data_IF_698182443126
#
_entry.id   IF_698182443126
#
_cell.length_a   1.000
_cell.length_b   1.000
_cell.length_c   1.000
_cell.angle_alpha   90.00
_cell.angle_beta   90.00
_cell.angle_gamma   90.00
#
_symmetry.space_group_name_H-M   'P 1'
#
loop_
_entity.id
_entity.type
_entity.pdbx_description
1 polymer ?
#
# COMPACT_ATOMS: atom_id res chain seq x y z
N UNK A 1 -72.72 -26.36 -23.03
CA UNK A 1 -70.65 -26.99 -22.90
C UNK A 1 -70.21 -26.69 -23.76
N UNK A 2 -68.78 -26.62 -24.19
CA UNK A 2 -67.68 -26.19 -23.62
C UNK A 2 -67.13 -24.52 -23.69
N UNK A 3 -66.59 -23.45 -22.77
CA UNK A 3 -66.10 -22.36 -23.25
C UNK A 3 -65.06 -22.77 -23.53
N UNK A 4 -64.27 -22.01 -23.99
CA UNK A 4 -63.00 -21.98 -24.45
C UNK A 4 -62.05 -20.49 -23.97
N UNK A 5 -61.20 -20.74 -22.66
CA UNK A 5 -60.62 -19.46 -22.07
C UNK A 5 -59.18 -19.71 -23.38
N UNK A 6 -58.93 -18.40 -23.88
CA UNK A 6 -57.38 -18.54 -24.19
C UNK A 6 -56.10 -18.04 -22.74
N UNK A 7 -55.77 -18.78 -22.71
CA UNK A 7 -54.97 -18.38 -21.66
C UNK A 7 -53.28 -17.37 -21.75
N UNK A 8 -53.51 -16.42 -21.58
CA UNK A 8 -52.28 -15.64 -22.07
C UNK A 8 -51.19 -15.75 -21.13
N UNK A 9 -50.62 -16.28 -21.47
CA UNK A 9 -48.89 -16.48 -20.79
C UNK A 9 -47.85 -15.36 -20.80
N UNK A 10 -48.16 -14.39 -20.01
CA UNK A 10 -47.13 -14.22 -20.00
C UNK A 10 -45.91 -14.07 -19.83
N UNK A 11 -44.67 -14.26 -20.39
CA UNK A 11 -42.89 -14.86 -20.29
C UNK A 11 -42.58 -13.21 -19.44
N UNK A 12 -42.02 -13.56 -18.11
CA UNK A 12 -41.11 -12.16 -17.87
C UNK A 12 -39.95 -13.16 -18.89
N UNK A 13 -39.49 -12.91 -19.44
CA UNK A 13 -37.85 -12.45 -19.60
C UNK A 13 -37.39 -11.50 -19.40
N UNK A 14 -36.71 -12.59 -17.71
CA UNK A 14 -35.53 -12.20 -16.70
C UNK A 14 -34.49 -12.25 -18.09
N UNK A 15 -33.76 -10.65 -18.73
CA UNK A 15 -32.75 -10.97 -19.17
C UNK A 15 -31.64 -10.78 -17.88
N UNK A 16 -31.18 -11.88 -17.73
CA UNK A 16 -29.82 -12.01 -16.93
C UNK A 16 -28.91 -11.13 -17.60
N UNK A 17 -28.90 -10.09 -17.23
CA UNK A 17 -27.26 -9.50 -17.83
C UNK A 17 -26.08 -10.61 -17.28
N UNK A 18 -25.41 -10.65 -17.78
CA UNK A 18 -24.16 -11.20 -17.16
C UNK A 18 -23.33 -10.67 -16.62
N UNK A 19 -23.38 -11.40 -15.17
CA UNK A 19 -22.73 -10.67 -14.20
C UNK A 19 -21.08 -10.58 -14.89
N UNK A 20 -20.60 -8.96 -15.27
CA UNK A 20 -19.15 -8.81 -15.70
C UNK A 20 -18.59 -9.48 -14.74
N UNK A 21 -17.79 -10.80 -15.49
CA UNK A 21 -16.33 -11.21 -14.35
C UNK A 21 -15.89 -9.85 -14.36
N UNK A 22 -15.47 -9.47 -12.89
CA UNK A 22 -14.76 -8.63 -12.28
C UNK A 22 -13.03 -8.96 -12.98
N UNK A 23 -13.02 -8.02 -13.94
CA UNK A 23 -11.93 -7.88 -14.38
C UNK A 23 -10.80 -8.35 -13.62
N UNK A 24 -9.64 -9.36 -13.32
CA UNK A 24 -8.64 -9.71 -12.97
C UNK A 24 -8.03 -8.32 -12.43
N UNK A 25 -7.66 -7.71 -11.02
CA UNK A 25 -6.54 -6.53 -10.96
C UNK A 25 -5.72 -6.65 -11.18
N UNK A 26 -5.20 -7.68 -11.67
CA UNK A 26 -3.50 -8.25 -11.61
C UNK A 26 -3.70 -7.58 -13.43
N UNK A 27 -4.31 -7.57 -14.18
CA UNK A 27 -4.46 -7.39 -15.41
C UNK A 27 -4.45 -5.70 -15.95
N UNK A 28 -4.70 -4.79 -14.85
CA UNK A 28 -4.73 -3.78 -14.46
C UNK A 28 -2.85 -3.56 -14.95
N UNK A 29 -2.49 -3.86 -14.33
CA UNK A 29 -0.76 -3.94 -14.34
C UNK A 29 0.07 -4.25 -15.57
N UNK A 30 -0.77 -4.92 -16.67
CA UNK A 30 -0.07 -5.55 -18.09
C UNK A 30 0.64 -4.81 -19.00
N UNK A 31 0.17 -3.40 -18.62
CA UNK A 31 0.78 -1.96 -19.11
C UNK A 31 1.06 -1.18 -18.46
N UNK A 32 2.08 -0.20 -18.87
CA UNK A 32 2.60 0.89 -18.07
C UNK A 32 1.46 1.90 -17.55
N UNK A 33 1.37 2.11 -15.96
CA UNK A 33 0.30 3.18 -15.87
C UNK A 33 0.68 4.18 -15.12
N UNK A 34 0.33 6.15 -15.64
CA UNK A 34 1.01 6.75 -14.71
C UNK A 34 0.30 6.62 -14.00
N UNK A 35 0.44 7.24 -12.51
CA UNK A 35 -0.13 7.22 -11.30
C UNK A 35 0.11 8.60 -10.30
N UNK A 36 -0.44 8.81 -9.03
CA UNK A 36 0.27 10.04 -8.22
C UNK A 36 -0.09 9.34 -6.80
N UNK A 37 0.97 10.19 -5.87
CA UNK A 37 0.65 9.90 -4.88
C UNK A 37 -0.35 10.58 -4.01
N UNK A 38 -1.13 10.33 -3.64
CA UNK A 38 -2.41 10.92 -3.01
C UNK A 38 -1.81 11.10 -0.75
N UNK A 39 -1.13 11.92 -0.18
CA UNK A 39 -0.33 11.81 0.95
C UNK A 39 -1.02 13.41 1.80
N UNK A 40 -1.98 13.66 1.43
CA UNK A 40 -3.21 14.83 1.80
C UNK A 40 -3.46 14.47 3.25
N UNK A 41 -3.43 15.65 4.37
CA UNK A 41 -3.73 15.89 5.63
C UNK A 41 -5.36 15.45 5.83
N UNK A 42 -5.58 15.59 4.69
CA UNK A 42 -7.72 15.71 4.74
C UNK A 42 -7.78 14.29 3.93
N UNK A 43 -8.91 13.83 4.10
CA UNK A 43 -9.77 12.72 3.14
C UNK A 43 -10.12 13.68 2.14
N UNK A 44 -9.38 13.48 0.85
CA UNK A 44 -9.04 14.36 -0.34
C UNK A 44 -10.99 14.18 -0.95
N UNK A 45 -11.18 15.28 -1.66
CA UNK A 45 -12.87 15.60 -1.85
C UNK A 45 -12.67 15.24 -3.49
N UNK A 46 -13.78 15.37 -4.21
CA UNK A 46 -13.99 14.90 -5.45
C UNK A 46 -12.95 15.75 -6.52
N UNK A 47 -13.08 16.66 -6.65
CA UNK A 47 -12.14 17.61 -7.55
C UNK A 47 -10.64 17.52 -7.38
N UNK A 48 -10.21 16.67 -6.43
CA UNK A 48 -8.85 16.01 -6.35
C UNK A 48 -8.27 15.55 -7.27
N UNK A 49 -9.29 14.32 -7.26
CA UNK A 49 -9.24 13.23 -8.22
C UNK A 49 -9.55 13.77 -9.44
N UNK A 50 -10.79 14.18 -9.73
CA UNK A 50 -11.09 15.16 -11.45
C UNK A 50 -9.70 16.02 -11.47
N UNK A 51 -9.00 16.45 -11.37
CA UNK A 51 -7.49 17.31 -11.19
C UNK A 51 -6.61 16.09 -11.43
N UNK A 52 -6.50 15.36 -10.41
CA UNK A 52 -5.41 13.85 -11.02
C UNK A 52 -5.91 13.31 -12.03
N UNK A 53 -7.02 12.83 -12.57
CA UNK A 53 -7.20 12.40 -13.44
C UNK A 53 -7.11 13.15 -14.89
N UNK A 54 -7.39 14.74 -15.04
CA UNK A 54 -7.41 15.70 -15.86
C UNK A 54 -5.88 15.77 -16.54
N UNK A 55 -5.08 15.74 -15.29
CA UNK A 55 -3.63 15.22 -15.30
C UNK A 55 -2.65 14.12 -16.22
N UNK A 56 -3.50 13.47 -16.83
CA UNK A 56 -3.63 12.20 -17.05
C UNK A 56 -2.93 11.02 -16.11
N UNK A 57 -3.29 10.99 -14.94
CA UNK A 57 -3.09 10.08 -14.09
C UNK A 57 -4.40 8.59 -14.06
N UNK A 58 -3.77 7.58 -14.22
CA UNK A 58 -4.88 6.29 -14.55
C UNK A 58 -4.74 5.69 -13.01
N UNK A 59 -3.98 5.95 -11.86
CA UNK A 59 -4.35 5.66 -10.50
C UNK A 59 -3.70 6.37 -9.71
N UNK A 60 -3.87 6.14 -8.15
CA UNK A 60 -3.32 7.21 -7.01
C UNK A 60 -3.14 6.00 -6.23
N UNK A 61 -1.85 5.79 -5.56
CA UNK A 61 -1.32 5.89 -4.47
C UNK A 61 -1.52 5.95 -3.31
N UNK A 62 -2.37 5.62 -2.41
CA UNK A 62 -3.46 6.37 -1.61
C UNK A 62 -2.85 6.28 0.05
N UNK A 63 -2.68 6.78 0.91
CA UNK A 63 -2.09 6.74 2.21
C UNK A 63 -3.09 7.93 3.00
N UNK A 64 -3.63 7.39 4.21
CA UNK A 64 -4.57 7.71 4.95
C UNK A 64 -4.32 7.89 6.26
N UNK A 65 -2.86 8.08 6.76
CA UNK A 65 -2.88 8.11 8.31
C UNK A 65 -2.32 9.62 8.88
N UNK A 66 -2.38 10.28 7.54
CA UNK A 66 -3.05 11.48 8.25
C UNK A 66 -3.79 12.19 8.24
N UNK A 67 -5.25 11.52 8.13
CA UNK A 67 -6.44 12.03 7.80
C UNK A 67 -6.74 12.16 9.82
N UNK A 68 -7.48 12.44 10.12
CA UNK A 68 -8.55 12.90 11.53
C UNK A 68 -9.21 11.86 11.62
N UNK A 69 -8.97 11.15 12.96
CA UNK A 69 -9.81 9.82 13.43
C UNK A 69 -10.30 10.58 14.61
N UNK A 70 -11.55 9.67 15.16
CA UNK A 70 -11.86 9.81 15.94
C UNK A 70 -11.17 8.87 17.81
N UNK A 71 -10.21 8.12 16.90
CA UNK A 71 -9.11 7.58 18.19
C UNK A 71 -8.21 8.19 17.75
N UNK A 72 -7.09 7.40 18.15
CA UNK A 72 -5.52 8.19 17.61
C UNK A 72 -5.07 7.62 16.68
N UNK A 73 -5.20 6.56 15.67
CA UNK A 73 -4.32 6.07 14.74
C UNK A 73 -5.55 5.81 13.43
N UNK A 74 -5.66 6.87 12.23
CA UNK A 74 -6.86 6.52 11.81
C UNK A 74 -7.13 5.30 10.79
N UNK A 75 -7.68 4.49 11.34
CA UNK A 75 -8.08 2.79 10.68
C UNK A 75 -7.78 1.90 11.75
N UNK A 76 -6.64 1.68 12.16
CA UNK A 76 -6.17 1.27 13.45
C UNK A 76 -6.40 1.29 14.08
N UNK A 77 -7.36 2.24 14.96
CA UNK A 77 -7.71 2.79 16.05
C UNK A 77 -6.59 2.82 16.81
N UNK A 78 -5.70 1.91 17.33
CA UNK A 78 -4.49 2.11 18.68
C UNK A 78 -3.70 1.27 17.92
N UNK A 79 -2.47 1.48 17.45
CA UNK A 79 -1.60 1.06 16.65
C UNK A 79 -0.35 0.50 17.76
N UNK A 80 -0.43 0.39 19.31
CA UNK A 80 -0.13 -0.25 20.47
C UNK A 80 -1.15 -1.43 20.77
N UNK A 81 -2.18 -1.84 20.62
CA UNK A 81 -2.95 -2.70 20.23
C UNK A 81 -3.85 -2.95 19.82
N UNK A 82 -4.10 -2.94 18.11
CA UNK A 82 -4.86 -3.38 17.39
C UNK A 82 -5.79 -4.62 17.77
N UNK A 83 -7.31 -3.86 17.46
CA UNK A 83 -7.95 -4.96 18.15
C UNK A 83 -9.06 -5.59 16.98
N UNK A 84 -9.44 -4.03 16.11
CA UNK A 84 -10.11 -4.32 15.16
C UNK A 84 -9.90 -2.87 14.29
N UNK A 85 -10.72 -3.14 12.93
CA UNK A 85 -10.58 -2.12 11.99
C UNK A 85 -11.60 -0.70 13.00
N UNK A 86 -11.46 0.51 12.82
CA UNK A 86 -12.36 1.28 13.05
C UNK A 86 -13.34 1.53 11.77
N UNK A 87 -14.60 1.41 12.34
CA UNK A 87 -15.94 1.17 11.37
C UNK A 87 -16.27 3.01 11.03
N UNK A 88 -15.93 3.96 11.52
CA UNK A 88 -16.24 5.32 10.73
C UNK A 88 -14.76 5.85 10.15
N UNK A 89 -13.59 5.32 10.55
CA UNK A 89 -12.61 5.53 9.82
C UNK A 89 -12.72 4.91 8.37
N UNK A 90 -13.22 2.98 8.45
CA UNK A 90 -13.28 2.44 7.30
C UNK A 90 -14.55 2.76 6.62
N UNK A 91 -15.84 3.66 7.30
CA UNK A 91 -16.57 4.42 6.18
C UNK A 91 -16.27 5.56 5.00
N UNK A 92 -15.07 6.44 5.63
CA UNK A 92 -14.60 7.63 4.95
C UNK A 92 -13.91 7.09 4.39
N UNK A 93 -12.80 5.96 4.81
CA UNK A 93 -12.16 5.05 3.13
C UNK A 93 -12.52 4.66 2.35
N UNK A 94 -13.68 4.38 2.33
CA UNK A 94 -14.73 3.95 1.35
C UNK A 94 -15.31 4.74 0.45
N UNK A 95 -15.68 5.92 1.07
CA UNK A 95 -16.31 7.19 0.20
C UNK A 95 -15.12 8.09 -0.60
N UNK A 96 -13.90 7.80 -0.18
CA UNK A 96 -12.78 7.99 -0.57
C UNK A 96 -12.48 7.37 -2.12
N UNK A 97 -12.83 6.15 -2.07
CA UNK A 97 -12.15 4.79 -2.69
C UNK A 97 -13.62 5.25 -4.05
N UNK A 98 -14.58 5.28 -3.65
CA UNK A 98 -15.95 5.84 -3.94
C UNK A 98 -15.73 6.99 -5.33
N UNK A 99 -15.16 8.29 -4.42
CA UNK A 99 -14.38 9.04 -5.32
C UNK A 99 -13.46 9.27 -6.19
N UNK A 100 -12.94 8.27 -6.16
CA UNK A 100 -11.44 7.53 -6.99
C UNK A 100 -12.08 7.17 -8.13
N UNK A 101 -12.31 5.86 -7.48
CA UNK A 101 -14.18 5.52 -9.04
C UNK A 101 -14.91 6.28 -9.72
N UNK A 102 -15.24 7.11 -9.46
CA UNK A 102 -16.14 8.37 -9.78
C UNK A 102 -15.33 9.05 -10.40
N UNK A 103 -14.22 9.04 -10.27
CA UNK A 103 -13.22 9.77 -10.81
C UNK A 103 -12.56 9.60 -12.22
N UNK A 104 -13.21 7.93 -12.55
CA UNK A 104 -12.52 7.03 -13.29
C UNK A 104 -10.76 6.91 -13.52
N UNK A 105 -10.72 6.48 -11.90
CA UNK A 105 -9.21 6.59 -11.39
C UNK A 105 -9.01 4.81 -10.72
N UNK A 106 -8.46 4.09 -10.91
CA UNK A 106 -7.24 3.04 -9.63
C UNK A 106 -6.85 3.38 -8.17
N UNK A 107 -7.04 2.96 -7.25
CA UNK A 107 -6.60 2.89 -6.04
C UNK A 107 -5.72 1.73 -5.45
N UNK A 108 -4.17 1.86 -5.02
CA UNK A 108 -3.72 1.17 -4.30
C UNK A 108 -3.54 1.78 -3.05
N UNK A 109 -4.11 1.12 -2.06
CA UNK A 109 -3.97 1.69 -0.67
C UNK A 109 -2.20 1.27 -0.07
N UNK A 110 -2.05 2.16 0.30
CA UNK A 110 -0.37 1.74 0.78
C UNK A 110 -0.32 2.95 2.22
N UNK A 111 -0.65 2.04 3.55
CA UNK A 111 -0.64 2.49 5.19
C UNK A 111 1.31 3.43 5.19
N UNK A 112 1.23 3.95 5.61
CA UNK A 112 2.53 4.40 6.34
C UNK A 112 3.15 4.10 7.91
N UNK A 113 1.67 3.48 8.23
CA UNK A 113 1.63 2.92 9.84
C UNK A 113 1.03 1.58 9.73
N UNK A 114 1.82 0.52 10.25
CA UNK A 114 1.09 -1.06 10.37
C UNK A 114 1.12 -0.57 12.35
N UNK A 115 0.22 -1.71 12.93
CA UNK A 115 0.25 -1.94 14.51
C UNK A 115 1.82 -2.51 15.00
N UNK A 116 1.94 -1.72 15.86
CA UNK A 116 3.15 -1.62 16.63
C UNK A 116 4.84 -0.81 15.19
N UNK A 117 4.16 -0.31 14.36
CA UNK A 117 4.96 0.67 13.82
C UNK A 117 4.20 1.58 13.15
N UNK A 118 4.09 3.03 14.38
CA UNK A 118 3.42 4.06 13.79
C UNK A 118 4.84 4.85 13.28
N UNK A 119 4.34 5.87 11.53
CA UNK A 119 4.41 6.53 11.16
C UNK A 119 5.23 7.86 11.73
N UNK A 120 6.89 7.88 11.75
CA UNK A 120 7.22 8.80 12.54
C UNK A 120 6.65 10.23 12.90
N UNK A 121 6.03 10.80 11.54
CA UNK A 121 5.22 11.78 11.90
C UNK A 121 4.32 11.89 12.62
N UNK A 122 3.63 10.84 12.71
CA UNK A 122 2.14 10.74 13.62
C UNK A 122 3.20 10.48 15.06
N UNK A 123 3.94 10.11 15.20
CA UNK A 123 4.61 9.50 16.88
C UNK A 123 5.56 10.73 17.36
N UNK A 124 5.40 11.53 16.87
CA UNK A 124 6.23 12.40 17.60
C UNK A 124 7.69 12.94 17.31
N UNK A 125 7.99 12.19 15.99
CA UNK A 125 9.26 12.39 15.37
C UNK A 125 10.13 11.36 15.94
N UNK A 126 9.68 9.87 16.15
CA UNK A 126 10.37 9.06 17.08
C UNK A 126 9.81 7.86 15.83
N UNK A 127 10.56 6.87 15.49
CA UNK A 127 11.07 5.78 14.90
C UNK A 127 10.14 4.24 15.57
N UNK A 128 9.20 4.53 15.26
CA UNK A 128 8.24 3.40 15.69
C UNK A 128 8.91 1.81 15.03
N UNK A 129 9.99 1.05 15.96
CA UNK A 129 10.87 -0.17 15.73
C UNK A 129 10.22 -1.26 16.37
N UNK A 130 9.05 -1.02 16.85
CA UNK A 130 8.59 -2.56 17.31
C UNK A 130 7.91 -3.28 17.14
N UNK A 131 7.17 -2.88 15.36
CA UNK A 131 7.21 -4.16 14.63
C UNK A 131 8.55 -5.35 14.45
N UNK A 132 9.88 -4.66 14.61
CA UNK A 132 10.91 -5.53 14.01
C UNK A 132 11.54 -5.95 14.91
N UNK A 133 11.07 -5.80 16.26
CA UNK A 133 11.84 -6.22 17.74
C UNK A 133 11.46 -8.00 18.09
N UNK A 134 10.37 -8.24 17.51
CA UNK A 134 10.00 -9.72 18.12
C UNK A 134 8.76 -10.17 16.91
N UNK A 135 9.17 -11.16 16.07
CA UNK A 135 8.39 -11.88 15.14
C UNK A 135 6.41 -12.17 15.60
N UNK A 136 6.43 -12.37 17.12
CA UNK A 136 5.06 -12.44 17.65
C UNK A 136 4.49 -10.63 17.32
N UNK A 137 5.13 -9.62 16.82
CA UNK A 137 4.64 -8.37 16.98
C UNK A 137 3.96 -8.40 15.33
N UNK A 138 4.29 -9.34 14.37
CA UNK A 138 3.96 -9.07 13.04
C UNK A 138 2.29 -9.71 12.81
N UNK A 139 2.06 -10.58 14.08
CA UNK A 139 0.75 -11.12 13.85
C UNK A 139 -0.53 -9.76 14.03
N UNK A 140 -0.11 -9.17 14.97
CA UNK A 140 -0.90 -7.55 15.05
C UNK A 140 -1.12 -7.09 13.34
N UNK A 141 -0.32 -6.92 12.57
CA UNK A 141 0.18 -6.06 11.07
C UNK A 141 -0.88 -7.33 10.50
N UNK A 142 -0.86 -8.67 10.64
CA UNK A 142 -1.44 -9.52 9.71
C UNK A 142 -3.24 -9.43 9.91
N UNK A 143 -3.50 -9.55 11.48
CA UNK A 143 -4.40 -9.37 11.78
C UNK A 143 -5.19 -8.12 10.74
N UNK A 144 -4.76 -6.83 11.05
CA UNK A 144 -4.97 -5.50 10.42
C UNK A 144 -5.55 -6.07 9.10
N UNK A 145 -4.36 -6.13 8.18
CA UNK A 145 -4.43 -6.47 6.85
C UNK A 145 -5.32 -7.60 6.34
N UNK A 146 -5.51 -8.86 7.37
CA UNK A 146 -6.61 -9.42 6.90
C UNK A 146 -7.91 -8.70 6.83
N UNK A 147 -8.34 -7.68 7.84
CA UNK A 147 -9.40 -7.41 8.40
C UNK A 147 -9.77 -6.42 6.97
N UNK A 148 -9.10 -5.97 6.66
CA UNK A 148 -8.69 -4.62 5.95
C UNK A 148 -9.02 -5.16 3.96
N UNK A 149 -8.53 -5.83 4.21
CA UNK A 149 -8.81 -6.90 2.81
C UNK A 149 -9.61 -7.46 2.86
N UNK A 150 -10.79 -7.96 3.84
CA UNK A 150 -11.96 -8.79 4.11
C UNK A 150 -13.11 -7.01 3.60
N UNK A 151 -12.57 -6.13 4.59
CA UNK A 151 -14.12 -5.19 4.14
C UNK A 151 -13.53 -4.39 3.06
N UNK A 152 -12.73 -4.31 2.09
CA UNK A 152 -12.67 -3.18 0.86
C UNK A 152 -13.01 -4.94 0.10
N UNK A 153 -13.03 -6.25 -0.13
CA UNK A 153 -13.05 -7.00 -1.18
C UNK A 153 -14.27 -6.68 -2.16
N UNK A 154 -13.58 -6.68 -3.78
CA UNK A 154 -14.56 -6.12 -4.27
C UNK A 154 -15.11 -4.80 -4.39
N UNK A 155 -14.21 -3.84 -3.75
CA UNK A 155 -14.37 -2.39 -4.33
C UNK A 155 -13.82 -2.06 -5.85
N UNK A 156 -14.80 -1.30 -6.49
CA UNK A 156 -13.95 -1.21 -8.10
C UNK A 156 -12.95 -0.13 -7.97
N UNK A 157 -12.45 0.72 -7.19
CA UNK A 157 -11.33 1.25 -7.31
C UNK A 157 -10.35 0.64 -7.22
N UNK A 158 -10.19 -0.66 -6.53
CA UNK A 158 -8.81 -1.37 -6.01
C UNK A 158 -8.24 -1.69 -7.39
N UNK A 159 -6.89 -1.86 -6.94
CA UNK A 159 -6.01 -2.52 -8.32
C UNK A 159 -4.83 -3.04 -7.35
N UNK A 160 -4.54 -2.72 -5.86
CA UNK A 160 -3.86 -3.32 -5.28
C UNK A 160 -3.66 -2.67 -3.93
N UNK A 161 -3.38 -3.08 -2.81
CA UNK A 161 -2.58 -2.76 -1.50
C UNK A 161 -0.64 -3.20 -1.50
N UNK A 162 -0.41 -1.90 -1.30
CA UNK A 162 1.17 -1.82 -0.94
C UNK A 162 1.03 -2.19 0.35
N UNK A 163 1.96 -3.01 1.14
CA UNK A 163 1.68 -3.94 2.34
C UNK A 163 2.23 -3.08 3.52
N UNK A 164 2.91 -1.52 3.07
CA UNK A 164 3.62 -1.09 4.28
C UNK A 164 4.60 -0.24 3.71
N UNK A 165 4.00 1.08 3.55
CA UNK A 165 5.39 2.63 2.82
C UNK A 165 6.44 2.52 3.47
N UNK A 166 7.66 2.21 2.90
CA UNK A 166 8.97 2.74 3.27
C UNK A 166 9.32 1.30 4.10
N UNK A 167 9.50 0.40 4.71
CA UNK A 167 10.16 -0.19 5.56
C UNK A 167 11.30 -0.16 5.93
N UNK A 168 11.81 0.05 6.96
CA UNK A 168 13.25 0.08 7.47
C UNK A 168 13.81 -0.80 8.85
N UNK A 169 13.13 -2.43 8.12
CA UNK A 169 13.48 -2.97 9.44
C UNK A 169 15.42 -3.00 9.86
N UNK A 170 16.36 -2.41 8.49
CA UNK A 170 16.97 -2.24 8.96
C UNK A 170 17.75 -0.97 9.79
N UNK A 171 17.38 -0.04 10.07
CA UNK A 171 17.03 0.63 10.75
C UNK A 171 17.42 0.55 12.46
N UNK A 172 18.49 1.29 12.97
CA UNK A 172 18.87 0.24 14.01
C UNK A 172 18.69 -1.08 14.42
N UNK A 173 18.97 -2.32 13.33
CA UNK A 173 19.51 -3.69 12.89
C UNK A 173 20.60 -3.36 12.94
N UNK A 174 21.41 -2.05 13.31
CA UNK A 174 23.25 -2.62 12.36
C UNK A 174 23.74 -2.61 11.40
N UNK A 175 22.68 -1.87 10.38
CA UNK A 175 23.30 -1.93 9.24
C UNK A 175 23.25 -0.58 8.63
N UNK A 176 24.09 -0.01 7.85
CA UNK A 176 23.82 1.14 7.24
C UNK A 176 23.07 1.54 6.19
N UNK A 177 22.61 2.85 5.44
CA UNK A 177 21.99 2.96 4.75
C UNK A 177 22.93 2.82 3.61
N UNK A 178 22.40 2.13 2.70
CA UNK A 178 23.43 2.08 1.16
C UNK A 178 24.63 1.17 1.82
N UNK A 179 25.13 0.15 2.15
CA UNK A 179 25.84 -0.19 2.97
C UNK A 179 26.13 -1.39 0.90
N UNK A 180 27.38 -1.68 1.27
CA UNK A 180 28.14 -2.44 0.12
C UNK A 180 26.76 -3.66 0.24
N UNK A 181 26.79 -4.54 -1.46
CA UNK A 181 26.06 -5.47 -1.27
C UNK A 181 26.43 -6.64 -0.43
N UNK A 182 27.72 -6.72 -0.09
CA UNK A 182 28.60 -8.01 0.84
C UNK A 182 27.85 -7.71 2.26
N UNK A 183 28.02 -6.37 3.18
CA UNK A 183 27.56 -6.14 3.42
C UNK A 183 26.19 -5.67 4.04
N UNK A 184 25.34 -5.91 2.60
CA UNK A 184 23.52 -6.13 2.89
C UNK A 184 23.38 -7.42 3.49
N UNK A 185 24.33 -8.57 2.36
CA UNK A 185 24.00 -9.86 2.56
C UNK A 185 24.08 -10.69 3.91
N UNK A 186 25.34 -10.54 3.99
CA UNK A 186 25.97 -10.64 5.65
C UNK A 186 24.80 -10.59 6.47
N UNK A 187 24.33 -8.78 6.45
CA UNK A 187 23.42 -8.22 7.68
C UNK A 187 22.51 -8.86 7.52
N UNK A 188 21.73 -9.58 6.22
CA UNK A 188 20.39 -10.43 5.88
C UNK A 188 20.64 -11.38 6.27
N UNK A 189 22.23 -12.36 6.46
CA UNK A 189 22.03 -13.88 6.89
C UNK A 189 22.21 -13.41 7.92
N UNK A 190 22.40 -12.50 8.58
CA UNK A 190 22.63 -13.02 10.23
C UNK A 190 20.84 -12.85 10.83
N UNK A 191 20.08 -12.22 10.45
CA UNK A 191 18.65 -11.50 10.56
C UNK A 191 17.56 -12.31 10.03
N UNK A 192 18.07 -13.52 9.09
CA UNK A 192 17.22 -14.42 8.42
C UNK A 192 16.01 -15.29 9.24
N UNK A 193 15.14 -15.78 8.96
CA UNK A 193 14.25 -16.31 10.02
C UNK A 193 13.58 -15.20 11.29
N UNK A 194 14.43 -14.27 11.42
CA UNK A 194 14.15 -13.47 12.57
C UNK A 194 13.25 -12.63 12.58
N UNK A 195 13.11 -11.22 13.45
CA UNK A 195 12.06 -10.25 13.08
C UNK A 195 12.08 -9.04 12.34
N UNK A 196 13.51 -9.14 11.93
CA UNK A 196 14.18 -8.03 11.14
C UNK A 196 14.18 -8.91 9.31
N UNK A 197 13.26 -10.12 9.17
CA UNK A 197 13.61 -11.09 7.71
C UNK A 197 11.79 -9.67 7.32
N UNK A 198 12.59 -8.62 6.21
CA UNK A 198 11.28 -8.31 5.59
C UNK A 198 10.81 -9.46 4.56
N UNK A 199 11.37 -10.16 3.87
CA UNK A 199 10.57 -11.05 2.96
C UNK A 199 9.73 -12.14 3.94
N UNK A 200 10.35 -12.77 5.54
CA UNK A 200 9.22 -13.14 6.10
C UNK A 200 8.03 -12.90 6.42
N UNK A 201 8.04 -11.28 6.89
CA UNK A 201 7.37 -10.31 7.17
C UNK A 201 6.40 -10.27 6.21
N UNK A 202 6.62 -10.05 4.59
CA UNK A 202 5.56 -10.22 3.69
C UNK A 202 5.14 -11.39 3.41
N UNK A 203 5.70 -12.47 3.97
CA UNK A 203 5.00 -13.99 3.76
C UNK A 203 3.96 -14.31 4.59
N UNK A 204 4.13 -13.73 5.86
CA UNK A 204 3.58 -14.07 6.78
C UNK A 204 1.91 -12.67 6.47
N UNK A 205 2.00 -11.44 5.96
CA UNK A 205 0.91 -10.46 5.83
C UNK A 205 0.46 -11.08 4.20
N UNK A 206 0.53 -11.37 3.35
CA UNK A 206 0.19 -12.19 2.11
C UNK A 206 -0.23 -13.22 2.66
N UNK A 207 -0.20 -14.18 3.15
CA UNK A 207 -0.58 -15.32 3.55
C UNK A 207 -1.87 -14.94 4.71
N UNK A 208 -2.14 -13.95 5.17
CA UNK A 208 -3.37 -13.43 6.14
C UNK A 208 -4.30 -12.83 4.78
N UNK A 209 -4.09 -11.98 3.93
CA UNK A 209 -4.57 -11.38 3.52
C UNK A 209 -5.28 -12.57 1.95
N UNK A 210 -4.55 -13.53 1.78
CA UNK A 210 -5.24 -14.54 0.75
C UNK A 210 -5.95 -15.37 1.68
N UNK A 211 -5.79 -15.57 2.94
CA UNK A 211 -7.25 -15.91 3.43
C UNK A 211 -8.85 -15.67 3.56
N UNK A 212 -8.41 -14.29 2.46
CA UNK A 212 -9.73 -13.47 2.80
C UNK A 212 -10.55 -12.82 1.03
N UNK A 213 -9.50 -12.58 0.77
CA UNK A 213 -8.90 -12.17 -0.68
C UNK A 213 -7.30 -12.82 -1.72
N UNK A 214 -7.90 -13.70 -2.61
CA UNK A 214 -7.15 -14.16 -3.16
C UNK A 214 -6.63 -13.81 -4.81
N UNK A 215 -7.33 -12.79 -4.98
CA UNK A 215 -6.91 -12.00 -6.38
C UNK A 215 -5.94 -10.95 -6.43
N UNK A 216 -6.43 -9.73 -5.08
CA UNK A 216 -6.24 -8.43 -4.98
C UNK A 216 -4.34 -8.61 -5.77
N UNK A 217 -3.74 -7.93 -6.04
CA UNK A 217 -2.27 -7.63 -6.50
C UNK A 217 -1.63 -7.19 -5.24
N UNK A 218 -0.44 -7.75 -4.57
CA UNK A 218 0.03 -6.77 -3.38
C UNK A 218 1.49 -6.43 -3.55
N UNK A 219 1.66 -4.83 -3.63
CA UNK A 219 2.74 -4.34 -3.76
C UNK A 219 3.56 -5.01 -2.34
N UNK A 220 5.19 -4.97 -2.56
CA UNK A 220 6.13 -4.84 -1.32
C UNK A 220 7.14 -4.18 -2.12
N UNK A 221 7.46 -3.28 -0.88
CA UNK A 221 8.60 -2.50 -0.64
C UNK A 221 9.95 -2.82 -0.40
N UNK A 222 10.84 -2.12 -1.05
CA UNK A 222 11.78 -3.21 -0.37
C UNK A 222 12.47 -2.57 1.04
N UNK A 223 13.31 -2.71 1.51
CA UNK A 223 13.78 -2.17 2.57
C UNK A 223 14.60 -0.75 2.47
N UNK A 224 15.00 -0.44 3.57
CA UNK A 224 15.79 1.17 3.92
C UNK A 224 14.99 2.37 3.04
N UNK A 225 13.69 1.93 3.73
CA UNK A 225 12.50 3.23 3.23
C UNK A 225 12.16 2.90 1.42
N UNK A 226 12.16 1.90 1.08
CA UNK A 226 12.03 1.34 -0.86
C UNK A 226 13.09 1.24 -1.51
N UNK A 227 14.38 1.35 -1.15
CA UNK A 227 15.93 1.90 -1.80
C UNK A 227 15.76 0.55 -2.54
N UNK A 228 15.95 1.17 -4.22
CA UNK A 228 15.85 -0.15 -5.02
C UNK A 228 17.33 -1.13 -5.06
N UNK A 229 18.43 -0.72 -4.28
CA UNK A 229 19.35 -1.61 -3.70
C UNK A 229 19.58 -2.58 -2.79
N UNK A 230 18.14 -2.04 -1.75
CA UNK A 230 17.86 -3.36 -0.88
C UNK A 230 17.15 -4.60 -1.41
N UNK A 231 17.23 -4.71 -2.44
CA UNK A 231 16.14 -5.68 -3.09
C UNK A 231 17.69 -6.55 -3.36
N UNK A 232 19.10 -6.16 -3.39
CA UNK A 232 20.13 -6.83 -3.27
C UNK A 232 20.44 -8.04 -2.73
N UNK A 233 20.00 -7.67 -0.95
CA UNK A 233 20.33 -9.03 0.11
C UNK A 233 18.73 -9.98 -0.17
N UNK A 234 17.61 -9.68 -1.17
CA UNK A 234 16.47 -10.77 -1.31
C UNK A 234 17.13 -12.32 -1.50
N UNK A 235 16.78 -13.10 -0.79
CA UNK A 235 17.24 -14.18 -1.34
C UNK A 235 16.41 -14.78 -2.21
N UNK A 236 15.33 -14.77 -2.55
CA UNK A 236 14.52 -15.01 -3.48
C UNK A 236 13.26 -14.13 -3.70
N UNK A 237 12.60 -14.02 -4.91
CA UNK A 237 11.41 -13.90 -5.10
C UNK A 237 10.23 -14.14 -4.45
N UNK A 238 9.14 -13.58 -3.66
CA UNK A 238 8.18 -14.42 -3.09
C UNK A 238 7.42 -14.84 -3.72
N UNK A 239 6.93 -16.01 -3.05
CA UNK A 239 6.19 -17.21 -3.65
C UNK A 239 4.69 -17.10 -4.41
N UNK A 240 4.29 -15.88 -3.91
CA UNK A 240 2.78 -15.85 -4.52
C UNK A 240 2.94 -14.82 -5.98
N UNK A 241 2.37 -15.02 -6.67
CA UNK A 241 2.54 -14.66 -8.47
C UNK A 241 1.88 -13.50 -8.71
N UNK A 242 0.97 -12.76 -7.81
CA UNK A 242 0.18 -11.69 -7.84
C UNK A 242 0.91 -10.84 -7.15
N UNK A 243 2.50 -11.14 -6.82
CA UNK A 243 3.10 -9.80 -5.92
C UNK A 243 3.67 -8.53 -7.15
N UNK A 244 3.20 -7.83 -6.75
CA UNK A 244 4.61 -6.39 -7.38
C UNK A 244 5.28 -5.89 -6.64
N UNK A 245 6.90 -5.62 -7.11
CA UNK A 245 8.03 -4.85 -6.42
C UNK A 245 7.71 -3.95 -6.80
N UNK A 246 8.29 -3.21 -5.62
CA UNK A 246 8.10 -1.26 -5.97
C UNK A 246 9.29 -1.10 -4.57
N UNK A 247 9.66 0.52 -5.23
CA UNK A 247 10.63 1.23 -4.96
C UNK A 247 11.03 2.40 -5.12
N UNK A 248 11.63 3.62 -4.43
CA UNK A 248 11.10 4.63 -4.37
C UNK A 248 12.70 5.26 -4.75
N UNK A 249 12.59 6.07 -5.51
CA UNK A 249 13.51 6.87 -6.10
C UNK A 249 13.96 8.32 -5.93
N UNK A 250 14.75 8.80 -5.12
CA UNK A 250 14.71 9.98 -4.61
C UNK A 250 16.92 10.11 -4.92
N UNK A 251 17.67 9.20 -5.79
CA UNK A 251 19.16 9.59 -5.33
C UNK A 251 19.06 10.44 -6.90
N UNK A 252 20.33 11.53 -6.82
CA UNK A 252 21.09 11.59 -5.93
C UNK A 252 19.81 12.95 -4.90
N UNK A 253 19.73 12.29 -3.47
CA UNK A 253 18.38 12.65 -2.81
C UNK A 253 18.59 14.38 -2.29
N UNK A 254 20.24 14.62 -2.42
CA UNK A 254 20.85 16.09 -2.51
C UNK A 254 19.54 17.14 -3.77
N UNK A 255 19.70 16.67 -4.49
CA UNK A 255 19.28 17.47 -5.41
C UNK A 255 17.57 16.89 -6.15
N UNK A 256 17.28 16.00 -5.75
CA UNK A 256 15.81 15.58 -5.94
C UNK A 256 14.53 15.92 -4.27
N UNK A 257 15.14 15.99 -3.68
CA UNK A 257 14.52 15.91 -2.29
C UNK A 257 13.75 17.15 -2.54
N UNK A 258 12.43 17.46 -1.66
CA UNK A 258 11.80 19.21 -1.79
C UNK A 258 12.19 19.74 -0.82
N UNK A 259 12.71 19.30 0.32
CA UNK A 259 13.87 20.40 1.29
C UNK A 259 14.93 20.96 0.57
N UNK A 260 15.60 20.17 -0.44
CA UNK A 260 17.12 20.54 -0.59
C UNK A 260 17.22 21.29 -2.47
N UNK A 261 16.00 20.94 -2.63
CA UNK A 261 15.84 21.64 -3.53
C UNK A 261 15.48 23.66 -3.54
N UNK A 262 14.64 23.46 -2.34
CA UNK A 262 14.92 25.05 -1.75
C UNK A 262 16.05 25.70 -1.33
N UNK A 263 17.22 25.18 -1.42
CA UNK A 263 18.53 25.70 -0.56
C UNK A 263 19.21 26.94 -1.05
N UNK A 264 19.37 27.69 -0.67
CA UNK A 264 19.75 28.99 -0.91
C UNK A 264 20.55 28.89 -1.93
N UNK A 265 21.72 28.04 -2.12
CA UNK A 265 22.38 27.90 -3.85
C UNK A 265 22.32 26.70 -4.29
N UNK A 266 21.22 27.04 -5.49
CA UNK A 266 20.84 25.25 -6.00
C UNK A 266 22.10 24.94 -6.80
N UNK A 267 22.23 23.48 -6.88
CA UNK A 267 22.75 22.60 -7.98
C UNK A 267 22.75 23.59 -9.58
N UNK A 268 24.15 23.29 -9.73
CA UNK A 268 23.90 23.67 -11.47
C UNK A 268 23.29 22.14 -11.80
N UNK A 269 22.24 22.56 -13.38
CA UNK A 269 22.17 20.95 -13.80
C UNK A 269 22.32 21.23 -15.53
N UNK A 270 23.00 20.75 -16.31
CA UNK A 270 23.77 19.77 -15.68
C UNK A 270 25.33 19.97 -14.60
N UNK A 271 25.01 19.25 -13.87
CA UNK A 271 26.35 19.14 -13.11
C UNK A 271 26.59 18.02 -12.01
N UNK A 272 27.41 17.98 -11.06
CA UNK A 272 27.80 16.95 -10.27
C UNK A 272 26.48 17.29 -8.76
N UNK A 273 26.50 16.30 -8.15
CA UNK A 273 25.63 16.02 -6.99
C UNK A 273 25.99 14.60 -6.46
N UNK A 274 25.68 15.37 -4.63
CA UNK A 274 26.32 13.98 -4.06
C UNK A 274 24.94 13.53 -3.65
N UNK A 275 24.99 11.66 -3.55
CA UNK A 275 24.62 10.77 -3.37
C UNK A 275 24.13 10.83 -2.20
N UNK A 276 22.77 10.79 -1.32
CA UNK A 276 22.70 10.27 -0.38
C UNK A 276 23.04 9.73 0.34
N UNK A 277 23.38 9.12 1.45
CA UNK A 277 23.45 8.23 2.22
C UNK A 277 23.82 8.97 4.23
N UNK A 278 22.98 8.26 4.76
CA UNK A 278 22.95 8.51 6.41
C UNK A 278 24.11 8.49 7.22
#
# INVERSE_FOLDING_TARGET
>A
MPRLLPFLLLMLACVAWPARAADDPLAFWDSQRRGGNSFNRLPPGQSYFDALRAHGARWVRLSYDKWPSGRRDFLIGDADHYQALDPHDLATLRQVLDRIERAGLKAVIAPLSLPLSRWRQHNGGKFDDRLWQQRVHWQQAARFWRDLALALRGHAALVGYNLVNEPAPEYRGGLAEHASADAMRQWYAGHRDGPRDLPAFYGELIAAIRAVDDTMPLMVDAGWYGAADAFSYWPARLPDARVLYSFHMYEPYATTSAPNARRAQPYRYPGASRFGGG
#
